data_IF_434432941289
#
_entry.id   IF_434432941289
#
_cell.length_a   1.000
_cell.length_b   1.000
_cell.length_c   1.000
_cell.angle_alpha   90.00
_cell.angle_beta   90.00
_cell.angle_gamma   90.00
#
_symmetry.space_group_name_H-M   'P 1'
#
loop_
_entity.id
_entity.type
_entity.pdbx_description
1 polymer ?
#
# COMPACT_ATOMS: atom_id res chain seq x y z
N UNK A 1 0.17 23.34 -23.37
CA UNK A 1 0.16 23.25 -22.12
C UNK A 1 0.60 22.28 -21.22
N UNK A 2 1.62 23.20 -20.39
CA UNK A 2 2.26 22.15 -19.48
C UNK A 2 0.77 21.34 -18.53
N UNK A 3 0.98 20.03 -18.68
CA UNK A 3 0.15 19.46 -17.82
C UNK A 3 0.91 19.19 -16.83
N UNK A 4 0.93 19.88 -15.68
CA UNK A 4 0.77 20.06 -14.54
C UNK A 4 0.41 18.60 -13.93
N UNK A 5 1.16 17.37 -13.85
CA UNK A 5 1.52 15.95 -12.95
C UNK A 5 0.81 16.10 -11.78
N UNK A 6 -0.16 17.23 -11.47
CA UNK A 6 -0.51 16.76 -9.61
C UNK A 6 -1.65 15.85 -9.71
N UNK A 7 -1.02 14.88 -8.73
CA UNK A 7 -1.88 13.82 -8.12
C UNK A 7 -2.94 14.40 -6.81
N UNK A 8 -4.13 14.84 -6.49
CA UNK A 8 -4.62 14.66 -5.34
C UNK A 8 -4.54 13.29 -4.39
N UNK A 9 -4.05 14.04 -3.86
CA UNK A 9 -3.97 13.02 -2.15
C UNK A 9 -5.18 12.41 -2.04
N UNK A 10 -5.64 10.91 -1.80
CA UNK A 10 -6.99 10.48 -0.80
C UNK A 10 -7.12 11.24 0.47
N UNK A 11 -8.12 11.29 1.01
CA UNK A 11 -8.05 12.17 2.59
C UNK A 11 -7.55 10.81 3.94
N UNK A 12 -6.50 11.42 4.49
CA UNK A 12 -6.12 11.34 5.69
C UNK A 12 -4.79 10.74 5.04
N UNK A 13 -4.11 10.75 3.87
CA UNK A 13 -2.73 10.78 3.22
C UNK A 13 -2.10 11.89 3.65
N UNK A 14 -1.01 11.70 3.70
CA UNK A 14 0.51 12.30 4.00
C UNK A 14 1.12 12.65 2.71
N UNK A 15 2.05 13.92 2.35
CA UNK A 15 3.51 13.67 2.02
C UNK A 15 4.73 12.86 3.17
N UNK A 16 5.32 12.02 2.54
CA UNK A 16 6.25 11.80 3.64
C UNK A 16 7.84 12.47 3.15
N UNK A 17 8.47 12.20 4.17
CA UNK A 17 9.95 13.40 4.06
C UNK A 17 10.67 12.81 2.87
N UNK A 18 10.02 12.13 2.14
CA UNK A 18 10.67 11.63 0.73
C UNK A 18 9.87 12.02 -0.33
N UNK A 19 9.20 12.88 0.06
CA UNK A 19 8.20 13.48 -1.15
C UNK A 19 7.24 12.76 -2.13
N UNK A 20 6.63 11.58 -1.32
CA UNK A 20 6.45 10.54 -2.04
C UNK A 20 4.68 10.45 -1.28
N UNK A 21 3.32 10.15 -1.83
CA UNK A 21 2.01 10.08 -1.11
C UNK A 21 2.45 8.55 -0.46
N UNK A 22 1.75 9.06 1.00
CA UNK A 22 1.68 8.09 2.08
C UNK A 22 0.28 7.65 2.75
N UNK A 23 -0.03 6.28 3.01
CA UNK A 23 -0.88 6.32 3.73
C UNK A 23 -0.19 5.58 5.29
N UNK A 24 -0.62 6.55 6.21
CA UNK A 24 -0.45 5.88 7.69
C UNK A 24 -1.21 5.14 8.07
N UNK A 25 -0.94 4.05 7.92
CA UNK A 25 -2.06 2.83 8.58
C UNK A 25 -2.13 2.74 9.92
N UNK A 26 -1.36 3.21 10.91
CA UNK A 26 -1.34 3.15 12.55
C UNK A 26 -0.60 4.12 13.31
N UNK A 27 0.10 3.94 14.22
CA UNK A 27 0.71 4.60 14.89
C UNK A 27 2.87 4.42 13.98
N UNK A 28 2.47 3.51 14.24
CA UNK A 28 3.87 2.95 13.30
C UNK A 28 4.09 2.63 12.37
N UNK A 29 3.61 2.18 11.48
CA UNK A 29 3.37 1.70 10.23
C UNK A 29 3.58 2.44 8.95
N UNK A 30 3.71 2.85 8.03
CA UNK A 30 3.82 3.92 6.94
C UNK A 30 4.16 3.58 5.72
N UNK A 31 3.03 3.65 5.16
CA UNK A 31 2.77 3.02 3.35
C UNK A 31 3.13 4.11 2.55
N UNK A 32 3.83 4.19 1.83
CA UNK A 32 4.41 5.01 0.25
C UNK A 32 4.37 4.21 -0.77
N UNK A 33 3.71 4.77 -1.37
CA UNK A 33 3.06 4.52 -2.58
C UNK A 33 3.81 5.74 -4.02
N UNK A 34 4.54 5.56 -4.83
CA UNK A 34 4.41 6.36 -6.08
C UNK A 34 3.97 5.47 -7.36
N UNK A 35 3.62 6.22 -8.31
CA UNK A 35 3.83 5.92 -9.81
C UNK A 35 5.41 5.94 -10.49
N UNK A 36 5.57 4.46 -10.85
CA UNK A 36 7.04 4.63 -11.24
C UNK A 36 7.24 4.17 -12.71
N UNK A 37 6.22 4.72 -13.71
CA UNK A 37 5.92 4.87 -15.11
C UNK A 37 5.01 3.38 -15.03
N UNK A 38 5.22 3.12 -16.60
CA UNK A 38 4.15 1.83 -17.11
C UNK A 38 4.88 0.87 -17.70
N UNK A 39 4.44 -0.05 -17.48
CA UNK A 39 4.81 -1.23 -18.10
C UNK A 39 4.47 -1.14 -19.88
N UNK A 40 4.89 -1.62 -20.47
CA UNK A 40 4.79 -2.13 -22.08
C UNK A 40 3.22 -2.29 -22.76
N UNK A 41 2.35 -3.23 -21.39
CA UNK A 41 0.61 -2.86 -22.04
C UNK A 41 0.29 -1.71 -21.25
N UNK A 42 0.73 -0.87 -21.14
CA UNK A 42 0.10 0.76 -20.52
C UNK A 42 -0.43 0.60 -19.00
N UNK A 43 0.29 -0.87 -18.09
CA UNK A 43 -0.16 -0.54 -16.81
C UNK A 43 0.48 0.19 -15.96
N UNK A 44 0.24 0.80 -15.00
CA UNK A 44 0.78 1.74 -14.25
C UNK A 44 1.99 0.54 -13.11
N UNK A 45 3.50 1.00 -13.26
CA UNK A 45 4.17 0.15 -12.16
C UNK A 45 4.21 0.87 -10.64
N UNK A 46 4.05 0.31 -9.42
CA UNK A 46 4.09 0.70 -8.38
C UNK A 46 5.12 0.50 -7.73
N UNK A 47 5.61 1.88 -7.30
CA UNK A 47 6.81 1.77 -6.10
C UNK A 47 6.21 1.75 -4.86
N UNK A 48 6.70 0.76 -3.88
CA UNK A 48 6.33 1.08 -2.84
C UNK A 48 7.15 0.61 -1.61
N UNK A 49 7.07 0.96 -0.22
CA UNK A 49 7.57 1.07 0.49
C UNK A 49 6.84 1.05 2.11
N UNK A 50 7.13 0.24 2.38
CA UNK A 50 6.60 -0.21 3.82
C UNK A 50 7.54 0.26 5.17
N UNK A 51 7.28 0.97 5.79
CA UNK A 51 8.40 1.05 6.89
C UNK A 51 7.54 0.98 8.24
N UNK A 52 7.92 0.15 9.22
CA UNK A 52 7.27 0.66 10.78
C UNK A 52 8.39 1.19 11.74
N UNK A 53 8.11 2.54 12.55
CA UNK A 53 9.05 3.34 13.47
C UNK A 53 10.44 3.90 12.65
N UNK A 54 9.89 4.15 11.09
CA UNK A 54 11.01 5.00 10.32
C UNK A 54 11.80 3.70 9.64
N UNK A 55 11.91 2.73 9.88
CA UNK A 55 12.36 1.49 9.64
C UNK A 55 12.04 0.83 8.65
N UNK A 56 12.30 0.81 7.08
CA UNK A 56 12.48 -0.21 6.02
C UNK A 56 12.37 -1.40 6.37
N UNK A 57 10.96 -2.13 6.20
CA UNK A 57 10.17 -3.72 6.08
C UNK A 57 10.42 -4.09 4.78
N UNK A 58 9.81 -3.40 3.95
CA UNK A 58 9.40 -4.08 2.40
C UNK A 58 9.65 -3.20 1.53
N UNK A 59 10.14 -3.11 0.87
CA UNK A 59 10.56 -2.22 -0.68
C UNK A 59 10.19 -2.46 -1.80
N UNK A 60 9.67 -2.31 -3.18
CA UNK A 60 9.54 -3.27 -4.39
C UNK A 60 8.77 -2.20 -5.39
N UNK A 61 8.84 -3.06 -6.78
CA UNK A 61 8.13 -1.77 -7.54
C UNK A 61 7.48 -3.25 -8.77
N UNK A 62 7.32 -4.03 -8.27
CA UNK A 62 6.73 -5.25 -8.74
C UNK A 62 5.36 -5.48 -9.11
N UNK A 63 4.24 -4.68 -8.52
CA UNK A 63 3.15 -4.52 -8.44
C UNK A 63 2.62 -3.37 -9.06
N UNK A 64 1.53 -4.16 -10.08
CA UNK A 64 0.95 -3.25 -11.51
C UNK A 64 -0.41 -3.27 -11.27
N UNK A 65 -0.97 -2.34 -12.37
CA UNK A 65 -2.53 -1.53 -12.31
C UNK A 65 -2.96 -2.73 -13.01
N UNK A 66 -4.09 -2.69 -13.10
CA UNK A 66 -4.96 -2.81 -14.42
C UNK A 66 -4.11 -2.27 -15.72
N UNK A 67 -4.43 -3.12 -16.99
CA UNK A 67 -4.19 -2.26 -18.38
C UNK A 67 -5.24 -1.18 -18.48
N UNK A 68 -4.43 0.14 -18.90
CA UNK A 68 -5.08 0.97 -19.51
C UNK A 68 -6.02 2.29 -17.89
N UNK A 69 -5.31 1.58 -16.81
CA UNK A 69 -5.30 2.48 -15.55
C UNK A 69 -5.16 3.94 -15.67
N UNK A 70 -5.61 4.70 -15.32
CA UNK A 70 -5.55 6.41 -15.08
C UNK A 70 -5.13 6.54 -13.54
N UNK A 71 -4.23 7.48 -13.62
CA UNK A 71 -3.04 7.62 -12.21
C UNK A 71 -4.38 8.84 -11.82
N UNK A 72 -5.09 8.34 -10.42
CA UNK A 72 -6.33 8.65 -9.87
C UNK A 72 -6.05 8.75 -8.29
N UNK A 73 -6.74 9.48 -7.47
CA UNK A 73 -6.66 8.91 -5.99
C UNK A 73 -7.05 7.94 -5.72
N UNK A 74 -8.33 6.97 -6.37
CA UNK A 74 -8.87 6.25 -6.48
C UNK A 74 -8.05 4.73 -6.78
N UNK A 75 -7.30 5.21 -8.03
CA UNK A 75 -6.24 3.78 -8.44
C UNK A 75 -4.79 4.20 -7.36
N UNK A 76 -4.67 5.05 -6.56
CA UNK A 76 -3.88 5.64 -5.93
C UNK A 76 -4.00 4.38 -4.13
N UNK A 77 -5.36 4.42 -3.83
CA UNK A 77 -5.96 3.45 -2.87
C UNK A 77 -5.70 1.95 -3.16
N UNK A 78 -6.70 1.85 -4.82
CA UNK A 78 -6.34 0.53 -4.65
C UNK A 78 -5.10 -0.33 -4.69
N UNK A 79 -4.33 0.60 -5.24
CA UNK A 79 -2.79 0.15 -5.39
C UNK A 79 -1.98 -0.22 -3.92
N UNK A 80 -2.22 0.88 -3.07
CA UNK A 80 -2.00 0.49 -1.52
C UNK A 80 -2.67 -0.63 -1.07
N UNK A 81 -4.24 -0.69 -0.87
CA UNK A 81 -4.47 -1.90 -0.38
C UNK A 81 -3.93 -3.62 -1.19
N UNK A 82 -4.19 -3.00 -2.63
CA UNK A 82 -3.21 -4.74 -3.24
C UNK A 82 -1.50 -5.29 -2.71
N UNK A 83 -1.25 -3.84 -2.43
CA UNK A 83 0.44 -4.03 -1.85
C UNK A 83 0.30 -4.36 -0.82
N UNK A 84 -0.72 -3.80 0.10
CA UNK A 84 -0.46 -3.70 1.61
C UNK A 84 -1.03 -5.77 1.71
N UNK A 85 -2.37 -6.22 1.21
CA UNK A 85 -2.56 -7.38 1.14
C UNK A 85 -1.72 -8.33 0.58
N UNK A 86 -0.42 -8.15 -0.43
CA UNK A 86 0.44 -8.57 -0.74
C UNK A 86 1.43 -9.12 0.52
N UNK A 87 1.80 -7.87 0.96
CA UNK A 87 3.15 -7.65 2.00
C UNK A 87 2.35 -8.71 3.32
N UNK A 88 0.99 -8.70 3.19
CA UNK A 88 0.21 -9.45 4.55
C UNK A 88 0.19 -10.88 4.55
N UNK A 89 0.60 -11.69 3.75
CA UNK A 89 0.58 -12.83 3.27
C UNK A 89 0.97 -13.61 4.62
N UNK A 90 0.21 -14.89 5.06
CA UNK A 90 0.99 -15.86 5.63
C UNK A 90 1.29 -17.05 5.28
N UNK A 91 2.09 -17.99 5.75
CA UNK A 91 1.62 -19.72 5.65
C UNK A 91 0.50 -20.27 5.52
N UNK A 92 0.37 -20.82 4.55
CA UNK A 92 -1.12 -21.26 3.61
C UNK A 92 -1.94 -20.44 3.13
N UNK A 93 -1.68 -18.94 2.99
CA UNK A 93 -1.98 -18.15 1.91
C UNK A 93 -1.84 -18.24 0.31
N UNK A 94 -0.44 -18.67 0.39
CA UNK A 94 0.47 -18.90 -0.56
C UNK A 94 1.07 -20.07 -0.47
N UNK A 95 2.00 -20.44 -2.08
CA UNK A 95 3.16 -21.46 -1.92
C UNK A 95 4.45 -20.93 -0.58
N UNK A 96 4.47 -22.47 -0.19
CA UNK A 96 5.45 -22.16 0.80
C UNK A 96 7.08 -21.62 0.30
N UNK A 97 6.93 -21.33 -0.75
CA UNK A 97 8.34 -20.87 -1.29
C UNK A 97 8.21 -19.68 -1.28
N UNK A 98 7.05 -18.76 -1.30
CA UNK A 98 6.94 -17.28 -1.18
C UNK A 98 7.81 -16.95 -0.15
N UNK A 99 7.75 -17.39 1.02
CA UNK A 99 8.82 -16.46 1.88
C UNK A 99 10.58 -17.04 2.01
N UNK A 100 10.38 -17.87 1.34
CA UNK A 100 12.22 -18.13 0.98
C UNK A 100 13.14 -16.89 1.07
N UNK A 101 12.55 -15.90 0.21
CA UNK A 101 13.40 -14.80 0.46
C UNK A 101 13.50 -13.51 1.08
N UNK A 102 12.73 -13.96 2.03
CA UNK A 102 11.99 -13.02 3.56
C UNK A 102 13.57 -12.90 4.44
N UNK A 103 13.80 -12.05 5.02
CA UNK A 103 15.29 -11.52 5.68
C UNK A 103 14.08 -12.40 6.95
N UNK A 104 15.01 -11.91 7.77
CA UNK A 104 14.48 -12.45 9.58
C UNK A 104 13.82 -11.06 9.78
N UNK A 105 14.34 -9.92 9.48
CA UNK A 105 13.39 -8.74 10.16
C UNK A 105 11.45 -8.52 9.37
N UNK A 106 11.97 -9.40 8.11
CA UNK A 106 10.47 -9.32 7.52
C UNK A 106 9.65 -10.78 7.65
N UNK A 107 10.07 -11.75 8.30
CA UNK A 107 9.54 -12.83 9.01
C UNK A 107 9.21 -12.44 10.53
N UNK A 108 9.90 -11.79 11.41
CA UNK A 108 9.83 -11.32 12.47
C UNK A 108 8.47 -9.85 12.56
N UNK A 109 8.36 -9.40 10.97
CA UNK A 109 7.50 -8.10 11.25
C UNK A 109 6.07 -8.85 10.87
N UNK A 110 6.28 -10.01 9.79
CA UNK A 110 5.38 -10.90 9.39
C UNK A 110 4.34 -11.82 10.70
N UNK A 111 5.35 -12.06 11.21
CA UNK A 111 4.79 -12.79 11.92
C UNK A 111 3.68 -12.20 13.50
N UNK A 112 4.51 -11.02 13.61
CA UNK A 112 3.72 -10.03 14.87
C UNK A 112 2.52 -8.90 13.87
N UNK A 113 2.52 -8.66 13.09
CA UNK A 113 1.88 -7.59 12.81
C UNK A 113 0.83 -7.74 11.22
N UNK A 114 1.41 -8.99 10.29
CA UNK A 114 0.91 -9.11 8.93
C UNK A 114 -0.62 -9.28 9.16
N UNK A 115 -1.04 -10.33 9.97
CA UNK A 115 -2.10 -10.66 10.67
C UNK A 115 -3.20 -9.32 10.92
N UNK A 116 -3.19 -8.40 11.83
CA UNK A 116 -3.70 -7.39 12.13
C UNK A 116 -3.83 -6.40 10.87
N UNK A 117 -2.33 -5.83 10.17
CA UNK A 117 -2.79 -5.15 8.89
C UNK A 117 -3.36 -5.72 7.98
N UNK A 118 -3.21 -7.03 7.58
CA UNK A 118 -4.26 -7.59 6.74
C UNK A 118 -5.90 -6.77 6.77
N UNK A 119 -6.20 -6.70 7.74
CA UNK A 119 -7.30 -6.09 7.82
C UNK A 119 -7.90 -5.25 6.98
N UNK A 120 -6.46 -4.42 7.30
CA UNK A 120 -6.96 -2.63 6.37
C UNK A 120 -7.02 -3.29 4.75
N UNK A 121 -6.56 -4.14 4.36
CA UNK A 121 -6.22 -4.72 3.11
C UNK A 121 -8.07 -4.50 2.12
N UNK A 122 -8.95 -5.75 3.47
CA UNK A 122 -9.71 -6.43 2.56
C UNK A 122 -11.16 -4.92 2.62
N UNK A 123 -11.74 -5.58 1.76
CA UNK A 123 -12.87 -4.81 0.86
C UNK A 123 -14.24 -4.04 2.15
N UNK A 124 -14.42 -5.13 3.07
CA UNK A 124 -15.55 -5.58 3.66
C UNK A 124 -15.27 -4.42 4.86
N UNK A 125 -14.28 -3.99 5.03
CA UNK A 125 -13.73 -3.59 6.26
C UNK A 125 -13.47 -2.20 5.84
N UNK A 126 -13.24 -0.58 5.62
CA UNK A 126 -14.51 -0.21 5.86
C UNK A 126 -15.29 0.49 4.23
N UNK A 127 -16.36 -0.19 4.59
CA UNK A 127 -17.35 0.83 3.31
C UNK A 127 -17.60 2.19 3.69
N UNK A 128 -16.71 2.81 3.17
CA UNK A 128 -16.79 4.51 3.39
C UNK A 128 -17.00 5.15 4.82
N UNK A 129 -17.82 4.52 6.10
CA UNK A 129 -18.08 5.10 7.02
C UNK A 129 -18.72 4.48 7.86
N UNK A 130 -18.55 3.21 8.25
CA UNK A 130 -19.16 2.71 8.99
C UNK A 130 -19.05 1.57 10.00
N UNK A 131 -17.65 2.08 10.77
CA UNK A 131 -17.01 1.40 11.44
C UNK A 131 -15.66 1.80 11.85
N UNK A 132 -15.06 0.83 13.16
CA UNK A 132 -14.24 1.41 13.87
C UNK A 132 -12.81 0.91 13.29
N UNK A 133 -11.75 1.38 11.96
CA UNK A 133 -10.68 1.20 11.76
C UNK A 133 -10.26 2.33 10.79
N UNK A 134 -8.49 2.31 10.31
CA UNK A 134 -8.24 3.06 9.20
C UNK A 134 -8.62 2.06 7.56
N UNK A 135 -9.15 3.04 6.47
CA UNK A 135 -9.09 2.32 5.55
C UNK A 135 -8.10 3.38 4.56
N UNK A 136 -7.10 2.72 3.61
CA UNK A 136 -6.88 3.71 2.97
C UNK A 136 -7.24 5.19 1.60
N UNK A 137 -8.57 5.01 1.43
CA UNK A 137 -10.22 5.90 1.21
C UNK A 137 -10.56 6.57 2.40
N UNK A 138 -10.88 6.21 3.54
CA UNK A 138 -11.77 6.72 4.43
C UNK A 138 -11.45 8.16 5.04
N UNK A 139 -12.34 9.14 5.06
CA UNK A 139 -12.35 10.14 5.06
C UNK A 139 -12.55 10.95 6.31
N UNK A 140 -12.89 10.02 7.54
CA UNK A 140 -13.26 10.07 8.99
C UNK A 140 -11.87 9.53 9.78
N UNK A 141 -11.13 10.30 9.76
CA UNK A 141 -9.34 10.41 10.18
C UNK A 141 -9.51 12.24 10.98
N UNK A 142 -10.58 12.26 11.87
CA UNK A 142 -11.24 13.26 12.79
C UNK A 142 -11.13 12.82 14.11
#
# INVERSE_FOLDING_TARGET
>A
MAMTHALTLPPGWIISSRLVPAWQIDADHLLEVEAAGRTDEGRIRWRYRLSRRRRTIFSGSDICSGVGAVLTPDELISAARTILHYLTLRPGDTDADYFDSYTRAQLEWRDRYAEELSIYAMDEWCGYCGGDHASPGCPART
#
